data_IF_842888230175
#
_entry.id   IF_842888230175
#
_cell.length_a   1.000
_cell.length_b   1.000
_cell.length_c   1.000
_cell.angle_alpha   90.00
_cell.angle_beta   90.00
_cell.angle_gamma   90.00
#
_symmetry.space_group_name_H-M   'P 1'
#
loop_
_entity.id
_entity.type
_entity.pdbx_description
1 polymer ?
#
# COMPACT_ATOMS: atom_id res chain seq x y z
N UNK A 1 13.94 -12.38 -6.42
CA UNK A 1 13.15 -11.90 -7.30
C UNK A 1 13.11 -10.09 -7.86
N UNK A 2 13.16 -9.39 -7.27
CA UNK A 2 13.84 -8.12 -7.74
C UNK A 2 14.80 -7.58 -8.61
N UNK A 3 15.82 -7.98 -8.21
CA UNK A 3 17.33 -7.92 -8.76
C UNK A 3 16.63 -9.13 -10.28
N UNK A 4 16.56 -9.90 -10.13
CA UNK A 4 16.19 -11.15 -11.08
C UNK A 4 15.52 -10.03 -12.10
N UNK A 5 14.41 -9.67 -11.89
CA UNK A 5 13.71 -9.27 -12.96
C UNK A 5 14.32 -7.56 -13.70
N UNK A 6 14.92 -7.07 -12.66
CA UNK A 6 15.86 -5.77 -12.99
C UNK A 6 16.85 -6.22 -14.06
N UNK A 7 17.12 -7.36 -14.04
CA UNK A 7 18.33 -8.18 -15.30
C UNK A 7 17.74 -8.12 -16.12
N UNK A 8 16.67 -8.83 -16.15
CA UNK A 8 16.22 -9.06 -17.37
C UNK A 8 15.36 -7.94 -18.17
N UNK A 9 14.73 -6.62 -17.56
CA UNK A 9 14.78 -5.78 -18.17
C UNK A 9 15.40 -4.90 -18.73
N UNK A 10 16.41 -4.57 -17.87
CA UNK A 10 18.01 -4.39 -19.08
C UNK A 10 18.28 -4.66 -20.20
N UNK A 11 18.51 -6.56 -19.86
CA UNK A 11 18.66 -7.35 -21.04
C UNK A 11 17.80 -7.11 -21.96
N UNK A 12 16.23 -6.67 -21.92
CA UNK A 12 15.35 -6.45 -23.08
C UNK A 12 15.55 -5.09 -23.09
N UNK A 13 16.12 -4.21 -22.52
CA UNK A 13 16.30 -2.81 -22.68
C UNK A 13 17.83 -2.96 -23.87
N UNK A 14 18.77 -3.70 -23.58
CA UNK A 14 20.43 -3.67 -24.37
C UNK A 14 19.97 -4.38 -25.79
N UNK A 15 18.70 -5.30 -25.91
CA UNK A 15 18.87 -6.02 -27.16
C UNK A 15 17.94 -5.29 -27.94
N UNK A 16 16.55 -4.19 -27.46
CA UNK A 16 16.04 -3.37 -28.11
C UNK A 16 17.07 -1.90 -28.27
N UNK A 17 17.90 -1.59 -27.91
CA UNK A 17 18.73 -0.80 -28.44
C UNK A 17 19.30 -1.50 -29.69
N UNK A 18 20.08 -2.61 -29.63
CA UNK A 18 20.96 -3.15 -30.67
C UNK A 18 19.77 -3.21 -31.66
N UNK A 19 18.66 -3.75 -31.66
CA UNK A 19 17.65 -3.66 -32.81
C UNK A 19 17.40 -2.75 -33.62
N UNK A 20 17.33 -1.14 -32.50
CA UNK A 20 17.16 0.25 -33.44
C UNK A 20 18.53 -0.02 -33.86
N UNK A 21 19.61 0.24 -33.10
CA UNK A 21 20.47 0.58 -34.24
C UNK A 21 20.94 -0.37 -35.33
N UNK A 22 20.12 -1.00 -36.00
CA UNK A 22 20.77 -2.01 -37.11
C UNK A 22 19.63 -1.96 -37.98
N UNK A 23 17.98 -0.99 -37.16
CA UNK A 23 17.36 -0.48 -38.25
C UNK A 23 18.20 1.22 -39.13
N UNK A 24 18.44 1.11 -37.94
CA UNK A 24 19.05 2.99 -38.79
C UNK A 24 20.28 2.66 -39.78
N UNK A 25 21.22 1.46 -39.68
CA UNK A 25 21.92 1.26 -40.96
C UNK A 25 21.34 0.50 -42.24
N UNK A 26 20.51 0.10 -41.68
CA UNK A 26 19.69 -0.65 -43.11
C UNK A 26 18.63 0.50 -44.04
N UNK A 27 18.48 1.40 -42.77
CA UNK A 27 17.65 3.03 -43.68
C UNK A 27 18.88 3.09 -44.33
N UNK A 28 19.51 3.75 -44.14
CA UNK A 28 20.91 4.08 -44.84
C UNK A 28 21.55 3.42 -46.03
N UNK A 29 21.61 2.12 -46.34
CA UNK A 29 21.89 1.14 -47.26
C UNK A 29 20.42 0.98 -48.38
N UNK A 30 19.52 1.31 -47.64
CA UNK A 30 18.15 1.34 -49.00
C UNK A 30 18.91 2.80 -49.79
N UNK A 31 18.97 4.12 -49.34
CA UNK A 31 19.41 5.20 -49.84
C UNK A 31 20.07 5.02 -50.77
N UNK A 32 21.24 4.18 -50.44
CA UNK A 32 22.49 4.17 -51.76
C UNK A 32 21.43 3.22 -53.05
N UNK A 33 20.84 1.91 -52.65
CA UNK A 33 20.65 1.19 -53.67
C UNK A 33 19.32 1.73 -54.77
N UNK A 34 18.67 2.37 -54.00
CA UNK A 34 17.88 3.36 -54.89
C UNK A 34 18.81 4.05 -56.06
N UNK A 35 19.32 4.68 -55.52
CA UNK A 35 20.57 5.93 -56.10
C UNK A 35 21.10 4.75 -57.16
N UNK A 36 21.68 3.63 -56.85
CA UNK A 36 21.97 2.81 -58.18
C UNK A 36 21.04 2.39 -59.14
N UNK A 37 19.80 1.99 -58.99
CA UNK A 37 18.71 0.92 -59.33
C UNK A 37 18.66 2.14 -60.63
N UNK A 38 18.77 3.52 -60.41
CA UNK A 38 18.19 4.83 -61.92
C UNK A 38 19.56 4.97 -63.19
N UNK A 39 20.70 3.43 -62.45
CA UNK A 39 21.51 4.42 -63.49
C UNK A 39 21.41 2.83 -64.33
N UNK A 40 20.43 1.94 -64.50
CA UNK A 40 20.80 0.34 -65.03
C UNK A 40 19.77 0.45 -65.80
N UNK A 41 19.31 1.23 -66.28
CA UNK A 41 17.97 1.55 -68.06
C UNK A 41 18.79 1.48 -68.65
N UNK A 42 19.97 0.93 -69.01
CA UNK A 42 20.70 0.44 -70.39
C UNK A 42 20.23 -0.57 -71.29
N UNK A 43 19.41 -0.91 -72.34
CA UNK A 43 18.95 -2.04 -72.96
C UNK A 43 20.17 -3.11 -74.00
N UNK A 44 20.95 -3.93 -73.03
CA UNK A 44 21.96 -4.71 -74.37
C UNK A 44 22.53 -6.00 -73.83
N UNK A 45 21.74 -6.90 -72.80
CA UNK A 45 22.69 -7.58 -72.09
C UNK A 45 21.53 -8.97 -72.38
N UNK A 46 22.12 -10.48 -72.79
CA UNK A 46 21.42 -11.73 -72.77
C UNK A 46 21.65 -12.53 -71.78
N UNK A 47 20.54 -13.47 -71.38
CA UNK A 47 20.54 -14.13 -70.06
C UNK A 47 21.74 -15.02 -69.77
N UNK A 48 22.22 -15.43 -70.58
CA UNK A 48 23.25 -16.71 -70.40
C UNK A 48 25.14 -15.50 -70.10
N UNK A 49 25.04 -14.40 -70.34
CA UNK A 49 26.27 -13.40 -69.51
C UNK A 49 25.70 -13.05 -68.27
N UNK A 50 24.38 -12.96 -67.98
CA UNK A 50 23.78 -12.91 -66.24
C UNK A 50 24.35 -13.82 -65.36
N UNK A 51 24.70 -14.82 -65.72
CA UNK A 51 25.21 -15.82 -64.56
C UNK A 51 26.42 -15.83 -64.24
N UNK A 52 27.45 -15.71 -64.76
CA UNK A 52 28.94 -15.34 -64.76
C UNK A 52 29.28 -13.76 -64.63
N UNK A 53 28.44 -12.77 -64.57
CA UNK A 53 28.64 -11.96 -63.97
C UNK A 53 27.70 -11.38 -62.56
N UNK A 54 27.54 -12.50 -62.08
CA UNK A 54 27.10 -11.84 -60.37
C UNK A 54 27.73 -11.51 -60.09
N UNK A 55 28.41 -9.82 -59.89
CA UNK A 55 28.75 -9.37 -58.64
C UNK A 55 28.37 -9.05 -57.65
N UNK A 56 29.34 -9.39 -56.34
CA UNK A 56 28.77 -9.14 -55.10
C UNK A 56 27.78 -8.42 -54.17
N UNK A 57 27.55 -7.19 -55.44
CA UNK A 57 26.37 -6.92 -55.36
C UNK A 57 25.03 -7.57 -55.31
N UNK A 58 24.69 -8.52 -56.26
CA UNK A 58 23.33 -8.95 -56.56
C UNK A 58 23.14 -9.73 -55.28
N UNK A 59 24.29 -10.33 -54.68
CA UNK A 59 24.44 -11.35 -53.21
C UNK A 59 23.92 -10.55 -51.93
N UNK A 60 24.40 -9.32 -52.34
CA UNK A 60 23.97 -8.45 -51.33
C UNK A 60 22.76 -7.91 -51.11
N UNK A 61 22.12 -7.90 -52.75
CA UNK A 61 20.72 -7.79 -53.01
C UNK A 61 19.87 -8.61 -52.03
N UNK A 62 20.07 -9.54 -52.34
CA UNK A 62 19.06 -10.82 -51.51
C UNK A 62 19.16 -11.08 -50.41
N UNK A 63 20.65 -10.50 -49.99
CA UNK A 63 20.60 -10.44 -48.01
C UNK A 63 19.78 -9.16 -47.82
N UNK A 64 19.60 -8.41 -48.16
CA UNK A 64 18.96 -6.98 -47.95
C UNK A 64 17.21 -7.04 -48.30
N UNK A 65 16.80 -8.11 -49.36
CA UNK A 65 15.48 -8.26 -49.31
C UNK A 65 15.38 -9.32 -48.03
N UNK A 66 16.41 -10.57 -47.55
CA UNK A 66 16.13 -11.16 -46.84
C UNK A 66 15.67 -10.43 -45.15
N UNK A 67 16.19 -9.47 -45.55
CA UNK A 67 16.57 -8.16 -43.92
C UNK A 67 15.46 -7.24 -44.16
N UNK A 68 14.65 -6.99 -45.14
CA UNK A 68 13.62 -6.19 -45.18
C UNK A 68 12.06 -7.39 -44.86
N UNK A 69 12.18 -8.15 -45.36
CA UNK A 69 11.31 -9.54 -44.95
C UNK A 69 11.33 -9.89 -44.05
N UNK A 70 12.54 -9.81 -42.55
CA UNK A 70 12.31 -10.08 -40.73
C UNK A 70 11.96 -8.33 -40.64
N UNK A 71 12.09 -7.82 -41.13
CA UNK A 71 11.68 -5.67 -40.81
C UNK A 71 10.14 -6.11 -40.58
N UNK A 72 9.94 -6.55 -41.48
CA UNK A 72 7.99 -6.31 -42.19
C UNK A 72 7.16 -7.21 -41.17
N UNK A 73 8.00 -8.48 -41.45
CA UNK A 73 7.45 -9.89 -40.08
C UNK A 73 7.43 -9.38 -39.14
N UNK A 74 8.50 -8.68 -38.48
CA UNK A 74 8.07 -7.66 -36.97
C UNK A 74 7.40 -6.73 -37.43
N UNK A 75 7.48 -5.99 -37.88
CA UNK A 75 6.11 -4.92 -38.24
C UNK A 75 4.46 -5.70 -38.22
N UNK A 76 4.70 -6.56 -38.63
CA UNK A 76 3.37 -7.16 -38.50
C UNK A 76 2.90 -7.92 -37.22
N UNK A 77 3.85 -8.81 -36.70
CA UNK A 77 4.02 -9.00 -35.28
C UNK A 77 3.35 -7.85 -34.35
N UNK A 78 4.34 -7.01 -34.30
CA UNK A 78 4.21 -5.58 -33.31
C UNK A 78 2.38 -5.00 -33.47
N UNK A 79 1.94 -4.60 -34.85
CA UNK A 79 1.04 -4.51 -35.14
C UNK A 79 0.16 -5.10 -34.67
N UNK A 80 -0.08 -6.91 -35.07
CA UNK A 80 -0.94 -8.05 -34.23
C UNK A 80 -0.56 -7.65 -33.15
N UNK A 81 0.22 -7.85 -32.11
CA UNK A 81 0.17 -7.68 -30.69
C UNK A 81 0.00 -6.23 -30.31
N UNK A 82 -0.10 -5.13 -30.97
CA UNK A 82 -0.80 -3.81 -30.92
C UNK A 82 -2.74 -4.42 -31.29
N UNK A 83 -3.08 -4.87 -32.39
CA UNK A 83 -4.24 -5.03 -32.28
C UNK A 83 -5.19 -6.20 -31.09
N UNK A 84 -4.69 -6.89 -30.59
CA UNK A 84 -4.48 -7.94 -29.53
C UNK A 84 -4.51 -7.39 -28.36
N UNK A 85 -3.56 -6.62 -27.57
CA UNK A 85 -3.52 -5.62 -26.85
C UNK A 85 -5.11 -4.69 -26.78
N UNK A 86 -5.50 -4.12 -28.01
CA UNK A 86 -7.13 -3.53 -28.08
C UNK A 86 -7.56 -3.79 -27.72
N UNK A 87 -7.64 -5.09 -27.83
CA UNK A 87 -8.77 -6.49 -28.12
C UNK A 87 -8.75 -6.55 -26.41
N UNK A 88 -8.35 -6.81 -25.89
CA UNK A 88 -7.92 -7.52 -24.65
C UNK A 88 -7.76 -6.49 -23.44
N UNK A 89 -7.81 -5.21 -23.64
CA UNK A 89 -7.36 -4.54 -22.18
C UNK A 89 -9.16 -4.04 -22.23
N UNK A 90 -9.75 -3.90 -23.12
CA UNK A 90 -11.10 -3.35 -22.47
C UNK A 90 -12.02 -4.66 -21.85
N UNK A 91 -12.04 -5.73 -22.07
CA UNK A 91 -12.57 -7.07 -21.50
C UNK A 91 -11.45 -6.90 -19.58
N UNK A 92 -10.35 -6.66 -19.58
CA UNK A 92 -9.87 -6.59 -18.72
C UNK A 92 -10.57 -5.40 -17.53
N UNK A 93 -10.32 -4.07 -18.23
CA UNK A 93 -11.29 -3.19 -17.86
C UNK A 93 -12.61 -3.36 -17.16
N UNK A 94 -13.18 -3.89 -18.11
CA UNK A 94 -14.64 -4.18 -17.37
C UNK A 94 -14.45 -5.50 -16.53
N UNK A 95 -13.94 -6.07 -16.43
CA UNK A 95 -13.71 -7.26 -15.08
C UNK A 95 -13.03 -6.44 -14.03
N UNK A 96 -12.35 -5.19 -13.91
CA UNK A 96 -11.91 -4.77 -12.81
C UNK A 96 -12.82 -3.99 -12.42
N UNK A 97 -13.86 -2.71 -13.59
CA UNK A 97 -14.86 -2.17 -13.17
C UNK A 97 -15.82 -3.10 -12.49
N UNK A 98 -16.35 -4.15 -12.80
CA UNK A 98 -17.11 -5.15 -12.23
C UNK A 98 -16.80 -5.88 -10.41
N UNK A 99 -15.53 -5.58 -10.56
CA UNK A 99 -15.15 -6.05 -9.14
C UNK A 99 -15.09 -5.12 -8.43
N UNK A 100 -15.10 -3.68 -9.06
CA UNK A 100 -14.79 -2.25 -7.94
C UNK A 100 -16.73 -2.43 -7.56
N UNK A 101 -17.38 -2.76 -8.54
CA UNK A 101 -18.86 -2.27 -8.00
C UNK A 101 -19.31 -3.51 -7.19
N UNK A 102 -18.72 -4.96 -7.32
CA UNK A 102 -18.57 -6.06 -6.06
C UNK A 102 -18.53 -5.15 -4.56
N UNK A 103 -16.93 -5.19 -4.68
CA UNK A 103 -16.40 -4.07 -3.81
C UNK A 103 -17.08 -3.14 -2.80
N UNK A 104 -18.04 -2.34 -4.13
CA UNK A 104 -19.07 -0.73 -3.24
C UNK A 104 -19.92 -1.77 -2.69
N UNK A 105 -20.54 -2.63 -3.54
CA UNK A 105 -21.83 -2.95 -3.05
C UNK A 105 -21.23 -3.94 -1.20
N UNK A 106 -20.38 -4.52 -1.25
CA UNK A 106 -20.10 -5.25 0.06
C UNK A 106 -19.83 -3.75 1.46
N UNK A 107 -19.23 -2.75 0.55
CA UNK A 107 -18.93 -1.81 1.83
C UNK A 107 -20.36 -1.15 2.33
N UNK A 108 -21.36 -0.81 1.28
CA UNK A 108 -22.77 -0.66 1.15
C UNK A 108 -23.43 -1.20 2.70
N UNK A 109 -23.14 -2.69 2.09
CA UNK A 109 -23.86 -3.82 3.06
C UNK A 109 -23.33 -3.63 4.40
N UNK A 110 -21.65 -3.72 4.58
CA UNK A 110 -20.81 -3.65 5.95
C UNK A 110 -21.42 -2.34 6.48
N UNK A 111 -21.54 -0.73 5.82
CA UNK A 111 -22.24 0.13 6.14
C UNK A 111 -23.30 -0.06 7.05
N UNK A 112 -24.33 -0.33 6.13
CA UNK A 112 -25.87 -0.43 7.11
C UNK A 112 -25.61 -1.72 8.05
N UNK A 113 -24.79 -2.46 8.58
CA UNK A 113 -24.82 -3.24 9.25
C UNK A 113 -24.65 -2.61 10.89
N UNK A 114 -23.73 -1.45 10.68
CA UNK A 114 -22.76 -0.90 11.45
C UNK A 114 -24.30 0.40 11.74
N UNK A 115 -25.09 1.03 11.31
CA UNK A 115 -26.12 1.83 11.38
C UNK A 115 -27.23 0.75 12.26
N UNK A 116 -27.15 -0.58 11.99
CA UNK A 116 -28.18 -1.15 12.72
C UNK A 116 -27.60 -1.62 14.21
N UNK A 117 -26.33 -1.44 14.85
CA UNK A 117 -26.19 -2.11 15.38
C UNK A 117 -26.21 -1.17 16.94
N UNK A 118 -27.33 -1.69 17.53
CA UNK A 118 -27.46 -0.71 18.99
C UNK A 118 -26.42 -0.36 20.08
N UNK A 119 -25.80 -1.92 19.78
CA UNK A 119 -24.45 -1.86 21.03
C UNK A 119 -23.46 -1.11 21.42
N UNK A 120 -23.62 0.35 20.61
CA UNK A 120 -22.50 1.66 20.70
C UNK A 120 -23.35 2.43 21.78
N UNK A 121 -24.47 2.69 22.13
CA UNK A 121 -24.92 3.09 23.03
C UNK A 121 -23.99 3.15 24.22
N UNK A 122 -24.43 2.33 24.88
CA UNK A 122 -23.28 1.58 26.10
C UNK A 122 -21.93 2.31 26.55
N UNK A 123 -21.20 1.63 25.14
CA UNK A 123 -19.93 1.81 25.09
C UNK A 123 -19.17 3.04 24.55
N UNK A 124 -20.15 3.82 24.22
CA UNK A 124 -19.88 5.35 24.12
C UNK A 124 -19.92 6.24 25.25
N UNK A 125 -21.06 5.61 26.07
CA UNK A 125 -21.50 6.25 27.48
C UNK A 125 -20.19 5.63 28.26
N UNK A 126 -19.88 4.34 28.22
CA UNK A 126 -18.58 4.29 29.08
C UNK A 126 -17.49 4.72 28.86
N UNK A 127 -17.19 4.88 27.71
CA UNK A 127 -15.97 5.73 27.02
C UNK A 127 -16.04 7.09 27.63
N UNK A 128 -16.91 7.98 27.65
CA UNK A 128 -17.42 8.99 27.85
C UNK A 128 -17.46 9.38 29.26
N UNK A 129 -17.93 8.20 30.05
CA UNK A 129 -18.09 8.24 31.38
C UNK A 129 -16.09 8.33 31.81
N UNK A 130 -15.27 7.27 31.14
CA UNK A 130 -14.20 7.32 31.37
C UNK A 130 -13.17 8.45 31.22
N UNK A 131 -13.56 8.96 30.41
CA UNK A 131 -12.79 10.42 29.54
C UNK A 131 -12.95 11.96 30.40
N UNK A 132 -14.16 11.76 31.21
CA UNK A 132 -15.15 12.77 32.13
C UNK A 132 -14.28 12.17 33.56
N UNK A 133 -14.43 11.18 33.60
CA UNK A 133 -13.27 10.77 34.62
C UNK A 133 -11.83 10.94 35.06
N UNK A 134 -11.21 11.10 33.41
CA UNK A 134 -9.76 11.70 33.59
C UNK A 134 -9.89 13.63 33.47
N UNK A 135 -10.90 14.06 32.50
CA UNK A 135 -11.19 15.23 33.15
C UNK A 135 -11.30 15.89 34.59
N UNK A 136 -11.54 14.99 35.68
CA UNK A 136 -11.38 15.61 36.86
C UNK A 136 -10.16 15.31 37.78
N UNK A 137 -8.85 14.82 37.25
CA UNK A 137 -7.97 14.88 37.55
C UNK A 137 -7.38 15.86 37.37
N UNK A 138 -6.85 16.94 38.76
CA UNK A 138 -6.12 17.90 38.85
C UNK A 138 -4.82 17.80 39.44
N UNK A 139 -3.62 18.76 39.52
CA UNK A 139 -2.59 18.76 39.66
C UNK A 139 -2.30 17.80 41.22
N UNK A 140 -2.78 17.93 41.82
CA UNK A 140 -2.85 17.85 43.45
C UNK A 140 -3.05 15.86 43.56
N UNK A 141 -3.98 15.40 42.63
CA UNK A 141 -4.05 13.80 42.64
C UNK A 141 -2.97 13.26 41.82
N UNK A 142 -2.15 14.20 40.84
CA UNK A 142 -1.22 13.42 40.09
C UNK A 142 0.39 13.66 40.74
N UNK A 143 0.30 14.68 41.82
CA UNK A 143 1.35 14.86 42.62
C UNK A 143 1.51 13.77 43.60
N UNK A 144 0.19 13.82 44.79
CA UNK A 144 -0.27 12.47 45.15
C UNK A 144 0.72 10.95 44.96
N UNK A 145 0.10 10.65 43.48
CA UNK A 145 0.26 9.59 42.74
C UNK A 145 2.00 9.62 42.60
N UNK A 146 2.32 10.60 42.28
CA UNK A 146 3.72 10.42 41.96
C UNK A 146 4.81 10.40 43.44
N UNK A 147 4.32 11.62 44.38
CA UNK A 147 4.79 10.82 46.04
C UNK A 147 4.90 9.09 46.46
N UNK A 148 4.65 8.64 45.86
CA UNK A 148 4.81 7.22 46.29
C UNK A 148 6.23 6.67 45.68
N UNK A 149 7.00 6.30 46.80
CA UNK A 149 8.11 6.17 47.32
C UNK A 149 8.35 4.80 46.31
N UNK A 150 7.38 3.51 46.67
CA UNK A 150 6.98 2.17 46.01
C UNK A 150 5.32 2.62 45.99
N UNK A 151 5.19 2.47 44.77
CA UNK A 151 3.87 2.12 44.46
C UNK A 151 3.46 0.60 44.52
N UNK A 152 1.80 1.06 44.79
CA UNK A 152 1.23 -0.17 45.06
C UNK A 152 1.14 -1.02 43.67
N UNK A 153 1.22 -2.53 43.59
CA UNK A 153 1.43 -3.69 42.25
C UNK A 153 0.50 -3.00 41.12
N UNK A 154 -0.72 -2.49 41.50
CA UNK A 154 -2.28 -2.44 40.68
C UNK A 154 -1.86 -1.25 40.17
N UNK A 155 -1.17 -0.19 40.87
CA UNK A 155 -0.97 1.43 40.29
C UNK A 155 -0.04 0.97 39.49
N UNK A 156 0.99 0.66 39.75
CA UNK A 156 2.19 0.65 38.83
C UNK A 156 1.88 -0.54 37.47
N UNK A 157 0.79 -1.62 37.39
CA UNK A 157 0.06 -1.77 36.13
C UNK A 157 -0.28 -1.36 35.23
N UNK A 158 -1.44 -0.33 36.28
CA UNK A 158 -2.24 0.47 35.35
C UNK A 158 -1.68 1.96 34.50
N UNK A 159 -0.54 2.27 35.79
CA UNK A 159 0.42 3.23 34.64
C UNK A 159 0.85 2.62 33.67
N UNK A 160 1.87 1.36 34.32
CA UNK A 160 2.84 0.68 32.85
C UNK A 160 1.93 0.77 31.81
N UNK A 161 0.96 0.19 31.79
CA UNK A 161 -0.38 0.10 30.62
C UNK A 161 -0.49 1.32 30.20
N UNK A 162 -0.77 2.24 30.38
CA UNK A 162 -1.14 3.77 29.70
C UNK A 162 0.28 4.32 29.18
N UNK A 163 1.33 4.38 29.99
CA UNK A 163 2.68 4.65 29.32
C UNK A 163 3.18 3.91 28.33
N UNK A 164 2.79 2.56 28.07
CA UNK A 164 3.10 1.89 27.20
C UNK A 164 2.06 2.34 25.49
N UNK A 165 0.64 2.38 25.85
CA UNK A 165 0.03 2.55 25.15
C UNK A 165 0.26 4.13 24.41
N UNK A 166 1.06 5.00 25.68
CA UNK A 166 1.73 6.74 24.62
C UNK A 166 2.23 6.84 24.12
N UNK A 167 3.63 5.60 24.44
CA UNK A 167 4.77 5.09 24.19
C UNK A 167 4.86 3.73 23.20
N UNK A 168 4.64 3.35 22.15
CA UNK A 168 5.27 1.81 21.84
C UNK A 168 6.81 1.40 22.34
N UNK A 169 7.70 2.50 22.23
CA UNK A 169 9.14 1.88 22.83
C UNK A 169 9.45 1.90 24.65
N UNK A 170 8.22 2.29 25.15
CA UNK A 170 7.96 1.75 26.59
C UNK A 170 8.53 0.53 26.79
N UNK A 171 9.37 -0.15 27.24
CA UNK A 171 9.68 -1.33 27.71
C UNK A 171 9.14 -1.52 29.31
N UNK A 172 8.75 -2.51 29.94
CA UNK A 172 8.26 -2.85 31.17
C UNK A 172 9.20 -3.50 31.64
N UNK A 173 9.62 -3.22 32.99
CA UNK A 173 10.71 -3.74 33.13
C UNK A 173 10.59 -4.32 34.74
N UNK A 174 11.27 -4.92 35.99
CA UNK A 174 11.17 -5.07 37.19
C UNK A 174 11.61 -3.72 37.59
N UNK A 175 10.77 -3.12 38.33
CA UNK A 175 10.65 -1.31 39.32
C UNK A 175 10.64 -0.43 38.26
N UNK A 176 9.69 -0.54 37.68
CA UNK A 176 9.88 0.38 36.34
C UNK A 176 9.25 2.11 37.01
N UNK A 177 8.70 2.24 37.98
CA UNK A 177 8.45 2.90 38.60
C UNK A 177 8.94 4.49 38.21
N UNK A 178 10.07 4.79 38.31
CA UNK A 178 10.93 6.19 38.05
C UNK A 178 10.59 5.93 36.25
N UNK A 179 10.66 5.10 35.53
CA UNK A 179 10.24 5.68 34.07
C UNK A 179 8.78 6.14 33.87
N UNK A 180 7.88 5.47 34.82
CA UNK A 180 6.74 5.96 34.88
C UNK A 180 6.56 7.43 35.17
N UNK A 181 6.99 7.65 36.25
CA UNK A 181 7.23 9.20 37.23
C UNK A 181 7.76 10.12 35.82
N UNK A 182 8.09 9.93 35.16
CA UNK A 182 8.93 10.86 33.65
C UNK A 182 7.75 10.83 33.04
N UNK A 183 6.53 9.86 32.57
CA UNK A 183 5.28 10.42 32.14
C UNK A 183 4.61 11.02 32.72
N UNK A 184 4.55 10.78 34.18
CA UNK A 184 3.89 11.47 34.86
C UNK A 184 4.35 13.07 35.54
N UNK A 185 5.21 13.43 35.01
CA UNK A 185 5.88 14.67 35.36
C UNK A 185 5.69 15.74 34.06
N UNK A 186 5.60 15.30 33.02
CA UNK A 186 4.85 15.77 31.75
C UNK A 186 3.38 16.77 32.25
N UNK A 187 3.10 17.75 31.45
CA UNK A 187 1.91 18.75 32.31
C UNK A 187 1.25 18.55 31.40
N UNK A 188 1.18 17.63 29.97
CA UNK A 188 -0.03 17.60 29.36
C UNK A 188 -0.09 16.20 29.31
N UNK A 189 0.21 14.90 30.60
CA UNK A 189 0.12 13.22 30.60
C UNK A 189 -1.28 13.29 29.90
N UNK A 190 -2.23 13.89 31.16
CA UNK A 190 -3.42 13.60 30.90
C UNK A 190 -4.41 14.05 29.59
N UNK A 191 -3.61 15.30 28.99
CA UNK A 191 -4.30 15.72 27.49
C UNK A 191 -3.56 14.63 26.87
N UNK A 192 -2.27 13.69 26.44
CA UNK A 192 -1.86 12.64 26.08
C UNK A 192 -3.19 11.24 25.75
N UNK A 193 -3.57 11.17 27.10
CA UNK A 193 -3.92 9.87 27.45
C UNK A 193 -5.38 10.30 26.60
N UNK A 194 -6.31 11.78 26.71
CA UNK A 194 -7.47 11.98 26.17
C UNK A 194 -7.45 12.01 24.90
N UNK A 195 -6.27 12.82 24.60
CA UNK A 195 -6.44 12.32 22.72
C UNK A 195 -5.68 11.49 22.39
N UNK A 196 -5.56 10.14 23.01
CA UNK A 196 -5.19 9.10 21.89
C UNK A 196 -5.92 8.60 20.60
N UNK A 197 -5.39 8.40 20.00
CA UNK A 197 -5.75 7.85 18.94
C UNK A 197 -5.79 6.16 18.68
N UNK A 198 -7.27 5.87 19.42
CA UNK A 198 -7.20 4.93 19.54
C UNK A 198 -7.28 3.90 18.03
N UNK A 199 -7.27 4.66 17.44
CA UNK A 199 -7.86 3.78 15.64
C UNK A 199 -6.16 2.95 15.68
N UNK A 200 -5.04 3.66 15.74
CA UNK A 200 -3.84 3.62 15.90
C UNK A 200 -3.35 2.07 16.28
N UNK A 201 -3.46 1.61 17.46
CA UNK A 201 -3.53 0.96 18.40
C UNK A 201 -2.89 -0.75 17.52
N UNK A 202 -1.71 -1.29 17.82
CA UNK A 202 -1.68 -2.34 17.73
C UNK A 202 -1.90 -3.45 17.90
N UNK A 203 -2.13 -4.56 17.10
CA UNK A 203 -2.85 -5.91 18.45
C UNK A 203 -2.12 -6.33 19.36
N UNK A 204 -0.47 -5.70 19.47
CA UNK A 204 0.27 -6.33 20.22
C UNK A 204 0.11 -5.46 21.66
N UNK A 205 -0.24 -4.03 21.60
CA UNK A 205 -1.04 -3.32 22.42
C UNK A 205 -1.89 -3.92 23.43
N UNK A 206 -2.97 -4.13 22.63
CA UNK A 206 -4.44 -4.67 22.43
C UNK A 206 -4.27 -5.81 23.83
N UNK A 207 -3.56 -6.97 22.96
CA UNK A 207 -3.15 -8.25 24.02
C UNK A 207 -2.51 -7.56 25.36
N UNK A 208 -1.96 -6.69 25.44
CA UNK A 208 -1.39 -6.08 26.80
C UNK A 208 -2.40 -5.77 27.34
N UNK A 209 -3.24 -4.72 27.03
CA UNK A 209 -4.56 -4.28 27.41
C UNK A 209 -5.23 -5.46 28.17
N UNK A 210 -5.36 -6.40 27.33
CA UNK A 210 -6.36 -7.11 28.24
C UNK A 210 -6.29 -7.97 29.80
N UNK A 211 -4.91 -7.55 30.34
CA UNK A 211 -4.66 -7.79 31.43
C UNK A 211 -5.25 -6.48 32.46
N UNK A 212 -5.85 -5.29 31.91
CA UNK A 212 -6.59 -4.90 32.72
C UNK A 212 -8.25 -5.78 32.94
N UNK A 213 -8.56 -6.60 32.26
CA UNK A 213 -9.82 -7.38 33.34
C UNK A 213 -9.84 -7.73 34.24
N UNK A 214 -8.07 -8.67 34.35
CA UNK A 214 -7.95 -9.06 35.65
C UNK A 214 -7.99 -7.82 36.88
N UNK A 215 -7.86 -6.59 36.78
CA UNK A 215 -7.91 -5.54 37.70
C UNK A 215 -9.07 -4.81 38.33
N UNK A 216 -9.42 -5.04 39.66
CA UNK A 216 -10.62 -4.28 40.16
C UNK A 216 -10.35 -3.58 40.40
N UNK A 217 -11.10 -2.39 39.63
CA UNK A 217 -11.87 -1.34 40.07
C UNK A 217 -12.30 -0.75 41.37
N UNK A 218 -12.61 -1.57 42.21
CA UNK A 218 -12.84 -1.22 43.96
C UNK A 218 -11.69 -1.03 44.39
N UNK A 219 -10.51 -1.72 44.11
CA UNK A 219 -9.45 -1.44 44.63
C UNK A 219 -8.34 -0.71 44.00
N UNK A 220 -8.03 -0.70 42.66
CA UNK A 220 -7.68 0.63 41.90
C UNK A 220 -8.15 1.93 42.78
N UNK A 221 -9.57 2.12 42.76
CA UNK A 221 -10.49 3.42 43.79
C UNK A 221 -9.80 3.77 45.04
N UNK A 222 -9.88 2.41 45.69
CA UNK A 222 -9.03 2.74 47.10
C UNK A 222 -8.01 3.30 47.23
N UNK A 223 -7.03 2.89 45.99
CA UNK A 223 -5.80 3.61 45.98
C UNK A 223 -4.94 4.87 45.71
N UNK A 224 -6.50 4.93 44.34
CA UNK A 224 -5.93 6.18 43.78
C UNK A 224 -6.47 6.39 42.38
N UNK A 225 -7.82 7.44 42.58
CA UNK A 225 -8.59 8.00 41.56
C UNK A 225 -7.91 8.25 40.31
N UNK A 226 -6.54 8.83 40.38
CA UNK A 226 -6.54 8.82 38.99
C UNK A 226 -5.99 7.26 38.49
N UNK A 227 -5.12 6.28 38.88
CA UNK A 227 -5.07 5.20 38.77
C UNK A 227 -6.60 4.14 38.30
N UNK A 228 -7.65 4.52 38.78
CA UNK A 228 -9.14 4.02 38.67
C UNK A 228 -9.60 4.71 37.51
N UNK A 229 -9.33 6.20 37.51
CA UNK A 229 -9.60 6.54 36.08
C UNK A 229 -9.19 5.88 34.86
N UNK A 230 -7.66 5.94 34.78
CA UNK A 230 -6.81 5.52 33.67
C UNK A 230 -7.68 4.12 33.56
N UNK A 231 -7.46 3.38 34.52
CA UNK A 231 -8.09 2.31 34.52
C UNK A 231 -9.30 1.85 33.65
N UNK A 232 -10.46 2.46 34.15
CA UNK A 232 -11.87 2.71 33.53
C UNK A 232 -11.45 2.93 31.94
N UNK A 233 -10.86 3.93 31.80
CA UNK A 233 -10.54 4.85 30.30
C UNK A 233 -9.70 3.48 29.82
N UNK A 234 -9.01 2.70 30.38
CA UNK A 234 -8.27 1.70 29.63
C UNK A 234 -9.08 0.26 28.85
N UNK A 235 -10.25 0.21 29.88
CA UNK A 235 -11.54 -0.99 29.82
C UNK A 235 -12.18 -0.47 28.43
N UNK A 236 -12.69 0.77 29.14
CA UNK A 236 -13.32 1.24 27.51
C UNK A 236 -12.52 1.55 26.53
N UNK A 237 -11.58 1.67 26.49
CA UNK A 237 -10.84 1.33 24.97
C UNK A 237 -10.58 0.14 24.36
N UNK A 238 -10.23 -0.83 25.35
CA UNK A 238 -10.51 -2.47 25.10
C UNK A 238 -11.52 -2.78 24.42
N UNK A 239 -12.92 -2.64 25.22
CA UNK A 239 -14.05 -2.62 24.57
C UNK A 239 -14.70 -2.27 23.23
N UNK A 240 -14.45 -1.18 23.23
CA UNK A 240 -14.69 -0.60 21.71
C UNK A 240 -13.66 -0.75 20.59
N UNK A 241 -12.14 -0.91 20.89
CA UNK A 241 -11.71 -1.74 19.79
C UNK A 241 -12.05 -3.13 19.68
N UNK A 242 -12.63 -3.92 21.03
CA UNK A 242 -13.40 -5.29 19.90
C UNK A 242 -14.17 -5.22 19.81
N UNK A 243 -15.37 -4.09 19.80
CA UNK A 243 -16.28 -4.19 19.07
C UNK A 243 -16.68 -4.36 17.77
N UNK A 244 -17.65 -5.16 16.81
CA UNK A 244 -17.90 -5.24 15.83
C UNK A 244 -17.79 -4.43 15.12
N UNK A 245 -18.43 -3.44 15.07
CA UNK A 245 -18.07 -1.62 14.27
C UNK A 245 -16.71 -1.06 14.40
N UNK A 246 -16.47 -1.19 15.24
CA UNK A 246 -14.74 -1.20 14.89
C UNK A 246 -13.88 -1.79 14.02
N UNK A 247 -14.26 -3.14 14.25
CA UNK A 247 -13.80 -3.94 13.36
C UNK A 247 -14.28 -3.77 11.60
N UNK A 248 -15.45 -3.77 11.77
CA UNK A 248 -16.32 -3.14 10.05
C UNK A 248 -15.82 -1.78 9.20
N UNK A 249 -15.85 -0.58 10.68
CA UNK A 249 -14.84 0.62 10.10
C UNK A 249 -13.52 0.20 9.97
N UNK A 250 -12.59 -0.12 10.55
CA UNK A 250 -11.04 -0.85 9.95
C UNK A 250 -11.30 -1.19 8.56
N UNK A 251 -11.89 -2.38 8.37
CA UNK A 251 -12.38 -3.66 7.13
C UNK A 251 -12.65 -2.45 6.19
N UNK A 252 -13.74 -1.46 6.31
CA UNK A 252 -14.30 -0.29 5.30
C UNK A 252 -13.41 -0.08 4.99
N UNK A 253 -12.03 1.16 5.64
CA UNK A 253 -11.37 1.72 5.48
C UNK A 253 -9.85 1.14 5.10
N UNK A 254 -9.78 0.12 5.15
CA UNK A 254 -8.70 -0.87 4.05
C UNK A 254 -9.35 -1.21 2.57
N UNK A 255 -10.62 -1.68 2.31
CA UNK A 255 -11.68 -1.83 0.84
C UNK A 255 -11.26 -0.04 0.57
N UNK A 256 -11.79 0.59 1.17
CA UNK A 256 -11.65 1.87 0.48
C UNK A 256 -10.30 2.67 0.12
N UNK A 257 -9.17 1.87 0.38
CA UNK A 257 -8.04 2.02 -0.37
C UNK A 257 -7.84 1.44 -0.75
N UNK A 258 -8.14 0.05 -1.20
CA UNK A 258 -8.20 -0.95 -2.26
C UNK A 258 -8.56 -0.33 -3.60
N UNK A 259 -9.78 0.15 -3.38
CA UNK A 259 -10.39 0.43 -4.30
C UNK A 259 -10.40 1.52 -5.10
N UNK A 260 -9.53 2.40 -4.21
CA UNK A 260 -8.86 3.43 -5.21
C UNK A 260 -7.70 3.22 -5.91
N UNK A 261 -7.00 2.56 -5.38
CA UNK A 261 -5.94 2.07 -6.31
C UNK A 261 -5.86 1.20 -7.38
N UNK A 262 -7.47 0.18 -7.89
CA UNK A 262 -7.77 -0.25 -8.30
C UNK A 262 -8.39 1.12 -9.95
N UNK A 263 -9.16 1.47 -9.17
CA UNK A 263 -9.65 3.07 -9.89
C UNK A 263 -8.09 3.73 -10.69
N UNK A 264 -7.03 3.96 -9.36
CA UNK A 264 -6.16 4.53 -10.31
C UNK A 264 -5.61 3.64 -11.41
N UNK A 265 -5.57 1.88 -11.34
CA UNK A 265 -5.35 1.41 -12.58
C UNK A 265 -6.00 1.54 -13.84
N UNK A 266 -7.09 1.22 -13.68
CA UNK A 266 -8.06 1.41 -14.61
C UNK A 266 -7.85 2.59 -15.40
N UNK A 267 -8.17 4.27 -15.03
CA UNK A 267 -7.55 5.18 -14.91
C UNK A 267 -6.47 5.45 -16.46
N UNK A 268 -5.16 4.50 -15.80
CA UNK A 268 -3.66 4.24 -16.21
C UNK A 268 -4.26 3.61 -17.44
N UNK A 269 -4.99 2.30 -17.95
CA UNK A 269 -5.25 1.59 -18.81
C UNK A 269 -6.06 2.22 -19.81
N UNK A 270 -7.19 2.96 -19.46
CA UNK A 270 -7.95 3.79 -20.20
C UNK A 270 -7.36 4.59 -21.23
N UNK A 271 -6.21 5.15 -20.32
CA UNK A 271 -5.21 6.02 -21.47
C UNK A 271 -4.39 5.34 -22.34
N UNK A 272 -4.23 4.28 -22.09
CA UNK A 272 -3.26 3.17 -23.12
C UNK A 272 -3.75 3.18 -24.34
N UNK A 273 -5.81 3.18 -24.32
CA UNK A 273 -6.01 2.62 -25.21
C UNK A 273 -6.78 3.81 -26.26
N UNK A 274 -7.05 5.20 -25.41
CA UNK A 274 -6.95 6.48 -26.01
C UNK A 274 -5.61 7.51 -26.55
N UNK A 275 -4.41 6.67 -26.66
CA UNK A 275 -3.33 6.88 -27.18
C UNK A 275 -2.87 6.35 -28.52
#
# INVERSE_FOLDING_TARGET
>A
MLQTLSTELNNMQAKSKQQVQRIENLYIGFQEIYQLSNNLNNPGLTKHDMLSQVRPEVFNQILIFLDIKQILQFRLVSSRAKETVKLILPKYIDTLQSLIAEQQNDIQIKFQSIQQADNDQNQQQAMQAALDGLARINKSHIVELKSFARPHELVEKVINLICQLLDPSFKVQKDNWKECQKFLNQSNFISQIINLDISILSDKQLQQLEQVNSISEQQARAISIVANSILNYLKAVLEVRQTKVYMTQKAIKELNSKIKKEQQLVDQLEKIINK
#
